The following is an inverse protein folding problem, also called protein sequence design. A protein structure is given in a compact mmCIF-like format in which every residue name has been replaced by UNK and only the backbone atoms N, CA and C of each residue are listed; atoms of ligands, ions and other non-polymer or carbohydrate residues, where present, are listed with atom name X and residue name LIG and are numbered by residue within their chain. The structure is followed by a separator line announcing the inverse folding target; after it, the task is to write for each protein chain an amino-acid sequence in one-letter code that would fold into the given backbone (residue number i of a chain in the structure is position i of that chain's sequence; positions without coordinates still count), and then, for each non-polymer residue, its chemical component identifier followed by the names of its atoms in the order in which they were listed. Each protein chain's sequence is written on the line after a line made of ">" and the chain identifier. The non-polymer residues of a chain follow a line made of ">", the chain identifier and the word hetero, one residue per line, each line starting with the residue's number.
data_IF_387142309777
#
_entry.id   IF_387142309777
#
_cell.length_a   1.000
_cell.length_b   1.000
_cell.length_c   1.000
_cell.angle_alpha   90.00
_cell.angle_beta   90.00
_cell.angle_gamma   90.00
#
_symmetry.space_group_name_H-M   'P 1'
#
loop_
_entity.id
_entity.type
_entity.pdbx_description
1 polymer ?
#
# COMPACT_ATOMS: atom_id res chain seq x y z
N UNK A 1 -9.70 -21.29 35.98
CA UNK A 1 -8.81 -21.80 35.39
C UNK A 1 -9.32 -21.78 33.70
N UNK A 2 -10.60 -22.44 33.45
CA UNK A 2 -10.78 -22.22 32.29
C UNK A 2 -11.56 -20.39 31.76
N UNK A 3 -11.84 -19.92 32.38
CA UNK A 3 -12.02 -18.27 32.39
C UNK A 3 -11.06 -17.41 31.93
N UNK A 4 -9.73 -17.79 32.70
CA UNK A 4 -8.35 -17.11 32.21
C UNK A 4 -7.93 -17.67 31.18
N UNK A 5 -7.83 -18.92 30.51
CA UNK A 5 -7.29 -18.97 29.12
C UNK A 5 -8.46 -18.82 28.25
N UNK A 6 -9.45 -18.51 27.97
CA UNK A 6 -10.42 -17.80 27.50
C UNK A 6 -9.82 -15.95 27.35
N UNK A 7 -10.16 -15.44 28.52
CA UNK A 7 -9.61 -14.38 28.60
C UNK A 7 -8.13 -13.91 27.16
N UNK A 8 -7.39 -14.88 27.94
CA UNK A 8 -5.69 -14.74 26.91
C UNK A 8 -6.27 -15.20 25.47
N UNK A 9 -6.77 -16.09 25.13
CA UNK A 9 -6.85 -16.79 23.65
C UNK A 9 -7.64 -15.53 23.16
N UNK A 10 -8.85 -14.77 23.14
CA UNK A 10 -9.57 -13.94 23.11
C UNK A 10 -8.29 -12.32 22.88
N UNK A 11 -8.02 -11.89 24.06
CA UNK A 11 -6.67 -11.12 23.67
C UNK A 11 -5.72 -11.54 22.86
N UNK A 12 -5.31 -12.11 22.16
CA UNK A 12 -4.55 -13.06 21.51
C UNK A 12 -4.81 -12.89 20.07
N UNK A 13 -6.14 -12.77 19.88
CA UNK A 13 -6.83 -13.24 18.86
C UNK A 13 -6.90 -11.40 18.44
N UNK A 14 -7.26 -10.82 19.44
CA UNK A 14 -7.51 -9.40 19.36
C UNK A 14 -6.37 -8.77 18.69
N UNK A 15 -5.19 -9.05 19.32
CA UNK A 15 -3.58 -8.53 18.63
C UNK A 15 -3.61 -9.14 17.49
N UNK A 16 -3.59 -10.23 17.45
CA UNK A 16 -3.68 -10.59 15.91
C UNK A 16 -4.09 -10.21 14.49
N UNK A 17 -5.50 -9.57 14.83
CA UNK A 17 -6.33 -9.33 13.98
C UNK A 17 -5.71 -7.86 14.08
N UNK A 18 -5.36 -7.38 14.73
CA UNK A 18 -4.72 -5.84 14.78
C UNK A 18 -3.26 -5.78 14.49
N UNK A 19 -2.77 -6.51 14.29
CA UNK A 19 -1.34 -6.37 13.63
C UNK A 19 -1.18 -7.08 12.59
N UNK A 20 -2.30 -7.83 11.84
CA UNK A 20 -2.78 -7.96 10.19
C UNK A 20 -3.09 -7.19 9.71
N UNK A 21 -3.83 -6.29 10.33
CA UNK A 21 -4.80 -5.06 9.57
C UNK A 21 -3.39 -4.20 9.01
N UNK A 22 -2.74 -4.54 8.08
CA UNK A 22 -1.50 -3.54 7.55
C UNK A 22 -1.60 -3.20 5.85
N UNK A 23 -0.97 -2.34 5.50
CA UNK A 23 -1.01 -1.85 4.58
C UNK A 23 -0.11 -3.00 3.47
N UNK A 24 -0.33 -2.78 2.39
CA UNK A 24 0.63 -3.82 1.23
C UNK A 24 1.51 -2.95 1.43
N UNK A 25 2.58 -4.12 2.05
CA UNK A 25 4.48 -3.59 1.47
C UNK A 25 4.67 -3.78 -0.56
N UNK A 26 4.78 -2.66 -0.77
CA UNK A 26 4.57 -3.10 -2.63
C UNK A 26 6.05 -3.27 -2.82
N UNK A 27 6.71 -2.47 -2.38
CA UNK A 27 8.29 -2.57 -2.77
C UNK A 27 8.59 -4.23 -2.50
N UNK A 28 7.95 -5.47 -2.05
CA UNK A 28 7.46 -7.09 -2.05
C UNK A 28 7.69 -7.27 -3.70
N UNK A 29 7.13 -6.54 -4.64
CA UNK A 29 6.67 -6.64 -5.81
C UNK A 29 7.49 -6.84 -6.90
N UNK A 30 8.95 -6.54 -6.42
CA UNK A 30 9.96 -5.84 -7.17
C UNK A 30 10.74 -4.84 -7.21
N UNK A 31 11.48 -4.17 -7.89
CA UNK A 31 12.77 -3.10 -8.01
C UNK A 31 12.32 -2.10 -9.04
N UNK A 32 12.21 -0.89 -8.79
CA UNK A 32 11.60 0.68 -9.32
C UNK A 32 11.38 1.82 -8.11
N UNK A 33 10.56 2.32 -8.96
CA UNK A 33 10.62 4.15 -8.94
C UNK A 33 9.15 3.93 -7.83
N UNK A 34 9.40 4.29 -6.26
CA UNK A 34 8.45 4.02 -4.96
C UNK A 34 8.05 5.68 -4.41
N UNK A 35 6.84 5.74 -5.12
CA UNK A 35 5.93 7.17 -4.17
C UNK A 35 5.51 6.67 -2.87
N UNK A 36 5.67 8.23 -1.85
CA UNK A 36 4.54 7.60 -0.70
C UNK A 36 4.07 9.07 -0.62
N UNK A 37 2.38 9.29 -0.62
CA UNK A 37 1.80 10.02 -0.89
C UNK A 37 1.16 10.52 1.32
N UNK A 38 1.45 11.58 1.39
CA UNK A 38 1.12 12.26 3.05
C UNK A 38 1.38 14.01 3.00
N UNK A 39 0.91 14.25 3.72
CA UNK A 39 0.46 15.45 4.28
C UNK A 39 1.16 15.82 5.12
N UNK A 40 2.34 15.31 5.01
CA UNK A 40 3.21 15.53 6.14
C UNK A 40 4.33 16.46 5.43
N UNK A 41 5.32 17.05 5.60
CA UNK A 41 6.29 17.73 5.48
C UNK A 41 7.43 17.18 6.06
N UNK A 42 7.68 16.26 4.89
CA UNK A 42 8.83 15.42 5.58
C UNK A 42 10.61 15.65 4.52
N UNK A 43 11.59 15.69 5.37
CA UNK A 43 12.50 16.17 4.68
C UNK A 43 14.05 15.62 4.68
N UNK A 44 14.49 14.50 3.81
CA UNK A 44 15.25 12.93 3.95
C UNK A 44 16.17 12.99 2.63
N UNK A 45 17.24 12.65 3.16
CA UNK A 45 18.48 12.41 1.68
C UNK A 45 17.81 11.08 0.95
N UNK A 46 17.04 10.48 1.23
CA UNK A 46 16.45 9.22 0.57
C UNK A 46 15.34 9.63 -0.69
N UNK A 47 14.70 11.00 -0.43
CA UNK A 47 13.83 11.44 -1.57
C UNK A 47 14.25 11.94 -2.52
N UNK A 48 14.15 11.57 -3.84
CA UNK A 48 14.86 11.80 -5.07
C UNK A 48 14.18 12.85 -5.15
N UNK A 49 12.89 13.30 -5.18
CA UNK A 49 12.05 14.16 -5.63
C UNK A 49 10.87 14.38 -4.73
N UNK A 50 10.75 15.34 -4.23
CA UNK A 50 8.99 16.10 -3.78
C UNK A 50 8.82 16.63 -5.02
N UNK A 51 6.84 16.51 -4.95
CA UNK A 51 6.31 17.04 -5.73
C UNK A 51 4.92 17.20 -4.57
N UNK A 52 4.49 18.74 -4.91
CA UNK A 52 3.10 19.53 -3.61
C UNK A 52 1.51 18.93 -4.64
N UNK A 53 0.99 18.38 -4.11
CA UNK A 53 0.14 17.88 -4.87
C UNK A 53 -1.62 17.95 -4.06
N UNK A 54 -2.45 18.95 -4.01
CA UNK A 54 -3.71 19.49 -3.69
C UNK A 54 -3.24 19.43 -2.23
N UNK A 55 -3.36 19.08 -1.10
CA UNK A 55 -3.24 19.27 -0.02
C UNK A 55 -2.17 18.40 1.14
N UNK A 56 -1.31 18.07 -0.13
CA UNK A 56 -0.74 16.95 0.57
C UNK A 56 1.28 17.23 -0.37
N UNK A 57 1.79 15.71 -0.32
CA UNK A 57 2.90 15.55 -0.93
C UNK A 57 2.99 14.44 -1.32
N UNK A 58 3.97 14.11 -2.60
CA UNK A 58 4.65 13.05 -3.46
C UNK A 58 5.47 13.06 -2.72
N UNK A 59 6.48 12.18 -2.30
CA UNK A 59 7.43 11.92 -2.60
C UNK A 59 7.92 10.67 -3.10
N UNK A 60 8.75 10.72 -4.30
CA UNK A 60 9.50 9.91 -5.08
C UNK A 60 10.85 9.18 -4.66
N UNK A 61 10.84 8.18 -4.34
CA UNK A 61 11.89 7.30 -3.77
C UNK A 61 12.68 6.03 -4.56
N UNK A 62 13.40 5.07 -4.65
CA UNK A 62 13.83 3.73 -4.88
C UNK A 62 12.93 2.80 -3.96
N UNK A 63 12.60 1.47 -4.69
CA UNK A 63 12.05 0.63 -3.74
C UNK A 63 12.92 -0.03 -2.84
N UNK A 64 14.31 0.27 -2.85
CA UNK A 64 15.56 -0.19 -1.60
C UNK A 64 14.83 0.06 -0.47
N UNK A 65 14.66 1.85 -0.64
CA UNK A 65 14.66 3.06 0.30
C UNK A 65 13.63 3.12 0.94
N UNK A 66 11.98 2.19 0.19
CA UNK A 66 11.23 2.51 0.67
C UNK A 66 10.67 2.10 2.47
N UNK A 67 11.18 1.01 2.84
CA UNK A 67 10.72 0.95 3.99
C UNK A 67 11.38 1.73 5.06
N UNK A 68 12.90 2.12 4.44
CA UNK A 68 13.76 2.93 5.72
C UNK A 68 12.76 4.50 5.54
N UNK A 69 12.48 5.15 4.33
CA UNK A 69 11.52 6.40 4.23
C UNK A 69 10.01 5.99 5.11
N UNK A 70 9.47 5.08 4.78
CA UNK A 70 7.97 5.06 5.29
C UNK A 70 8.49 4.97 6.83
N UNK A 71 9.45 4.65 7.70
CA UNK A 71 9.66 5.00 9.38
C UNK A 71 9.76 6.73 9.64
N UNK A 72 9.96 7.90 8.62
CA UNK A 72 9.96 9.24 8.50
C UNK A 72 8.75 9.77 8.99
N UNK A 73 7.31 9.10 8.36
CA UNK A 73 6.04 9.26 8.35
C UNK A 73 5.47 9.28 9.89
N UNK A 74 4.39 9.89 10.44
CA UNK A 74 3.53 9.68 11.72
C UNK A 74 2.02 9.08 10.42
N UNK A 75 1.92 9.36 9.40
CA UNK A 75 0.70 9.28 8.53
C UNK A 75 0.95 9.11 7.02
N UNK A 76 0.35 7.92 6.17
CA UNK A 76 0.74 8.20 4.88
C UNK A 76 -0.75 7.56 4.57
N UNK A 77 -0.98 8.49 3.66
CA UNK A 77 -2.51 8.51 2.90
C UNK A 77 -2.23 7.67 1.64
N UNK A 78 -1.00 7.06 0.80
CA UNK A 78 -0.93 6.01 -0.02
C UNK A 78 0.96 5.82 -0.47
N UNK A 79 0.54 4.70 -1.37
CA UNK A 79 1.96 4.50 -1.62
C UNK A 79 1.56 3.83 -3.22
N UNK A 80 2.62 4.07 -3.94
CA UNK A 80 2.63 3.36 -5.26
C UNK A 80 4.56 3.14 -5.84
N UNK A 81 4.32 1.89 -6.36
CA UNK A 81 5.21 1.08 -7.01
C UNK A 81 5.43 1.12 -8.75
N UNK A 82 6.18 1.68 -9.26
CA UNK A 82 6.65 1.35 -10.84
C UNK A 82 7.46 0.07 -11.43
N UNK A 83 6.98 -1.11 -11.88
CA UNK A 83 7.78 -2.14 -11.39
C UNK A 83 8.10 -3.39 -13.09
N UNK A 84 8.73 -3.98 -13.45
CA UNK A 84 8.64 -4.18 -15.11
C UNK A 84 7.57 -5.58 -14.94
N UNK A 85 7.04 -5.75 -15.89
CA UNK A 85 6.05 -6.78 -16.50
C UNK A 85 5.77 -7.87 -15.29
N UNK A 86 4.89 -7.56 -14.50
CA UNK A 86 3.92 -8.45 -13.86
C UNK A 86 2.61 -7.94 -14.52
N UNK A 87 1.96 -8.93 -14.57
CA UNK A 87 0.12 -8.76 -14.65
C UNK A 87 -0.41 -8.38 -13.53
N UNK A 88 -1.89 -7.79 -13.61
CA UNK A 88 -2.34 -7.64 -12.42
C UNK A 88 -2.78 -8.91 -11.40
N UNK A 89 -3.15 -9.81 -12.33
CA UNK A 89 -3.42 -11.21 -11.13
C UNK A 89 -2.42 -11.86 -10.60
N UNK A 90 -0.76 -11.62 -11.12
CA UNK A 90 0.24 -11.90 -10.09
C UNK A 90 0.41 -10.50 -9.03
N UNK A 91 -0.06 -9.48 -9.31
CA UNK A 91 0.19 -8.49 -8.47
C UNK A 91 -1.19 -9.05 -7.40
N UNK A 92 -2.39 -9.25 -7.37
CA UNK A 92 -3.29 -9.28 -6.55
C UNK A 92 -2.67 -10.47 -6.01
N UNK A 93 -2.33 -11.90 -6.22
CA UNK A 93 -2.40 -12.81 -5.64
C UNK A 93 -1.20 -12.86 -4.71
N UNK A 94 -0.36 -12.32 -5.25
CA UNK A 94 1.17 -12.03 -4.45
C UNK A 94 0.96 -11.60 -3.11
N UNK A 95 -0.27 -10.46 -3.35
CA UNK A 95 -0.34 -9.60 -1.94
C UNK A 95 -1.71 -9.73 -1.24
N UNK A 96 -2.45 -11.13 -1.54
CA UNK A 96 -3.41 -11.80 -1.19
C UNK A 96 -4.48 -10.59 -1.34
N UNK A 97 -4.73 -9.77 -2.23
CA UNK A 97 -6.29 -9.28 -2.88
C UNK A 97 -7.14 -10.04 -3.21
N UNK A 98 -8.43 -9.91 -3.09
CA UNK A 98 -8.96 -10.14 -4.53
C UNK A 98 -9.68 -8.91 -5.54
N UNK A 99 -9.25 -9.69 -7.05
CA UNK A 99 -9.78 -8.58 -8.35
C UNK A 99 -11.46 -8.35 -7.78
N UNK A 100 -11.74 -7.20 -7.78
CA UNK A 100 -13.36 -6.69 -7.88
C UNK A 100 -13.42 -6.45 -9.61
N UNK A 101 -12.80 -5.84 -10.19
CA UNK A 101 -12.88 -5.60 -11.06
C UNK A 101 -11.31 -5.30 -11.79
N UNK A 102 -11.27 -5.26 -13.31
CA UNK A 102 -10.42 -5.51 -13.88
C UNK A 102 -8.94 -4.06 -13.50
N UNK A 103 -8.14 -4.49 -12.62
CA UNK A 103 -6.96 -3.71 -12.22
C UNK A 103 -7.48 -3.25 -10.82
N UNK A 104 -8.70 -3.47 -9.96
CA UNK A 104 -9.43 -3.04 -9.26
C UNK A 104 -9.09 -3.96 -8.04
N UNK A 105 -8.58 -4.02 -7.09
CA UNK A 105 -8.36 -5.30 -5.54
C UNK A 105 -8.88 -4.58 -4.30
N UNK A 106 -9.34 -5.67 -3.99
CA UNK A 106 -9.43 -5.09 -2.11
C UNK A 106 -9.41 -6.19 -1.34
N UNK A 107 -9.10 -5.92 -0.23
CA UNK A 107 -8.98 -7.01 0.69
C UNK A 107 -9.23 -6.34 2.36
N UNK A 108 -9.73 -6.80 3.16
CA UNK A 108 -10.61 -6.55 4.34
C UNK A 108 -9.30 -6.16 5.14
N UNK A 109 -7.68 -6.96 4.85
CA UNK A 109 -6.92 -6.83 5.86
C UNK A 109 -6.28 -5.00 5.39
N UNK A 110 -6.19 -4.42 4.30
CA UNK A 110 -6.36 -3.22 4.19
C UNK A 110 -6.95 -2.31 5.05
N UNK A 111 -6.07 -1.03 5.49
CA UNK A 111 -6.23 -0.63 6.28
C UNK A 111 -7.38 0.60 5.72
N UNK A 112 -7.11 1.15 4.41
CA UNK A 112 -8.09 1.88 4.14
C UNK A 112 -8.86 1.56 3.02
N UNK A 113 -9.80 2.19 2.16
CA UNK A 113 -10.38 1.85 0.88
C UNK A 113 -10.75 3.06 0.35
N UNK A 114 -11.53 3.10 -0.83
CA UNK A 114 -12.39 4.04 -2.07
C UNK A 114 -13.21 3.14 -2.20
N UNK A 115 -14.67 4.19 -2.57
CA UNK A 115 -15.76 2.85 -3.40
C UNK A 115 -15.53 3.93 -4.38
N UNK A 116 -15.48 2.63 -5.86
CA UNK A 116 -15.75 2.90 -6.58
C UNK A 116 -16.93 2.54 -7.44
N UNK A 117 -17.95 2.62 -8.20
CA UNK A 117 -19.05 2.23 -8.36
C UNK A 117 -19.73 1.27 -7.31
N UNK A 118 -19.74 1.84 -6.38
CA UNK A 118 -20.51 1.28 -4.71
C UNK A 118 -19.96 0.15 -4.45
N UNK A 119 -18.63 -0.60 -4.56
CA UNK A 119 -17.72 -1.74 -4.58
C UNK A 119 -16.38 -0.71 -3.61
N UNK A 120 -15.55 -1.56 -2.45
CA UNK A 120 -14.64 -0.82 -1.97
C UNK A 120 -13.18 -1.54 -2.67
N UNK A 121 -12.57 -0.77 -2.93
CA UNK A 121 -11.17 -1.38 -3.86
C UNK A 121 -10.29 0.00 -2.47
N UNK A 122 -9.13 -1.09 -2.22
CA UNK A 122 -7.88 -0.74 -1.84
C UNK A 122 -6.91 -1.10 -2.36
N UNK A 123 -7.07 -1.51 -3.67
CA UNK A 123 -5.12 -1.84 -4.24
C UNK A 123 -5.77 -1.34 -6.08
N UNK A 124 -4.93 -0.91 -6.42
CA UNK A 124 -4.88 -0.12 -8.00
C UNK A 124 -3.41 -1.08 -8.63
N UNK A 125 -4.19 -1.41 -10.24
CA UNK A 125 -3.02 -1.91 -10.81
C UNK A 125 -2.88 -1.95 -12.42
N UNK A 126 -1.95 -0.93 -12.73
CA UNK A 126 -2.24 -0.84 -14.17
C UNK A 126 -1.21 -1.33 -15.04
N UNK A 127 -1.41 -2.22 -15.56
CA UNK A 127 -0.68 -2.71 -16.83
C UNK A 127 -0.60 -1.73 -18.04
N UNK A 128 1.10 -1.24 -18.72
CA UNK A 128 1.30 -0.30 -19.64
C UNK A 128 2.50 -0.71 -20.64
N UNK A 129 2.53 -1.11 -21.54
CA UNK A 129 3.76 -1.26 -22.07
C UNK A 129 4.95 -2.00 -21.46
N UNK A 130 4.75 -3.02 -20.71
CA UNK A 130 5.58 -3.97 -20.11
C UNK A 130 6.44 -3.39 -18.77
N UNK A 131 5.36 -2.01 -18.51
CA UNK A 131 5.47 -1.88 -17.05
C UNK A 131 3.93 -2.16 -16.62
N UNK A 132 4.30 -2.12 -15.03
CA UNK A 132 3.47 -2.40 -14.30
C UNK A 132 3.41 -0.92 -12.99
N UNK A 133 2.31 -0.47 -12.63
CA UNK A 133 1.85 0.50 -11.30
C UNK A 133 0.94 -0.46 -10.51
N UNK A 134 1.39 -0.15 -9.54
CA UNK A 134 0.36 -0.62 -8.26
C UNK A 134 0.39 0.70 -7.52
N UNK A 135 -1.19 1.02 -6.82
CA UNK A 135 -1.01 1.84 -6.33
C UNK A 135 -2.35 1.28 -5.05
N UNK A 136 -1.87 1.72 -3.36
CA UNK A 136 -2.22 1.50 -2.26
C UNK A 136 -2.76 3.42 -1.43
N UNK A 137 -4.12 3.16 -1.33
CA UNK A 137 -5.31 2.60 -1.92
C UNK A 137 -5.85 2.75 -3.25
N UNK A 138 -5.14 3.44 -4.14
CA UNK A 138 -5.07 3.55 -5.32
C UNK A 138 -3.46 4.67 -6.12
N UNK A 139 -3.61 4.36 -7.35
CA UNK A 139 -2.38 5.15 -7.94
C UNK A 139 -2.10 6.26 -7.70
N UNK A 140 -1.19 6.74 -6.81
CA UNK A 140 -0.81 8.46 -6.46
C UNK A 140 0.28 8.59 -7.05
N UNK A 141 0.16 10.47 -7.84
CA UNK A 141 1.20 10.47 -8.46
C UNK A 141 1.24 10.57 -10.24
N UNK A 142 2.19 10.94 -10.77
CA UNK A 142 2.75 10.71 -12.07
C UNK A 142 3.81 9.56 -12.70
N UNK A 143 3.42 8.86 -13.06
CA UNK A 143 4.48 7.94 -13.52
C UNK A 143 4.24 7.73 -15.10
#
# INVERSE_FOLDING_TARGET
>A
MKLSLYIVLCISLIYFSIATAQNPRLEVLGSGEFAIYSREDVRSPLVNRRVVSGIGFIYYTDSVNAATLRTKFNSIDGESIVISGKSAREVFRKLGYREISPGYGYSPRGRDFIKVDGQRINLQVVERNGTTVVGWPVILGVF
#
